data_IF_530944407040
#
_entry.id   IF_530944407040
#
_cell.length_a   1.000
_cell.length_b   1.000
_cell.length_c   1.000
_cell.angle_alpha   90.00
_cell.angle_beta   90.00
_cell.angle_gamma   90.00
#
_symmetry.space_group_name_H-M   'P 1'
#
loop_
_entity.id
_entity.type
_entity.pdbx_description
1 polymer ?
#
# COMPACT_ATOMS: atom_id res chain seq x y z
N UNK A 1 22.67 16.52 -3.82
CA UNK A 1 21.74 15.37 -2.99
C UNK A 1 20.80 16.32 -3.68
N UNK A 2 20.19 17.00 -2.78
CA UNK A 2 18.42 17.46 -3.47
C UNK A 2 18.19 18.06 -4.72
N UNK A 3 18.64 17.92 -6.07
CA UNK A 3 18.61 18.21 -6.79
C UNK A 3 17.31 17.67 -7.92
N UNK A 4 18.07 16.08 -7.30
CA UNK A 4 17.44 14.84 -7.69
C UNK A 4 15.59 14.41 -6.55
N UNK A 5 15.40 14.91 -5.66
CA UNK A 5 14.82 14.68 -5.07
C UNK A 5 13.10 15.64 -5.36
N UNK A 6 12.12 14.84 -5.72
CA UNK A 6 11.10 15.17 -5.73
C UNK A 6 10.60 16.76 -5.20
N UNK A 7 10.43 16.42 -4.04
CA UNK A 7 10.82 17.96 -3.25
C UNK A 7 11.58 18.90 -3.31
N UNK A 8 12.65 19.01 -3.55
CA UNK A 8 13.90 19.73 -4.39
C UNK A 8 13.62 21.39 -3.14
N UNK A 9 13.90 20.35 -1.75
CA UNK A 9 13.30 21.72 -0.49
C UNK A 9 12.61 22.83 -0.96
N UNK A 10 11.89 22.65 -1.79
CA UNK A 10 10.39 23.47 -1.63
C UNK A 10 9.81 23.80 -0.19
N UNK A 11 9.56 24.56 -0.16
CA UNK A 11 9.06 25.39 1.35
C UNK A 11 7.33 24.56 1.55
N UNK A 12 6.90 24.09 2.80
CA UNK A 12 5.72 23.02 2.48
C UNK A 12 4.67 24.35 3.19
N UNK A 13 3.42 23.74 2.02
CA UNK A 13 2.18 24.89 2.40
C UNK A 13 1.59 24.25 3.76
N UNK A 14 1.53 23.25 3.95
CA UNK A 14 0.76 22.34 4.65
C UNK A 14 1.55 22.34 6.17
N UNK A 15 1.32 22.22 7.53
CA UNK A 15 1.73 21.97 8.43
C UNK A 15 2.19 20.31 8.79
N UNK A 16 3.13 20.32 9.75
CA UNK A 16 3.58 18.63 9.27
C UNK A 16 2.43 18.32 10.72
N UNK A 17 2.01 17.18 10.61
CA UNK A 17 0.86 16.38 11.18
C UNK A 17 -0.72 17.21 11.07
N UNK A 18 -1.29 17.36 9.80
CA UNK A 18 -2.07 17.19 10.18
C UNK A 18 -3.25 16.06 10.77
N UNK A 19 -4.51 16.17 11.07
CA UNK A 19 -5.53 14.85 11.95
C UNK A 19 -4.95 13.89 11.42
N UNK A 20 -4.64 12.76 12.20
CA UNK A 20 -4.57 11.46 12.22
C UNK A 20 -6.08 11.12 12.26
N UNK A 21 -6.24 10.52 10.89
CA UNK A 21 -7.56 9.69 10.52
C UNK A 21 -7.21 8.63 11.44
N UNK A 22 -7.34 8.49 12.36
CA UNK A 22 -6.73 7.15 13.27
C UNK A 22 -8.08 5.78 12.58
N UNK A 23 -7.71 4.88 12.38
CA UNK A 23 -8.10 3.90 11.47
C UNK A 23 -9.13 3.60 12.47
N UNK A 24 -10.77 3.71 12.58
CA UNK A 24 -11.52 3.15 13.22
C UNK A 24 -11.34 1.83 13.81
N UNK A 25 -11.94 1.46 15.40
CA UNK A 25 -11.36 0.18 15.54
C UNK A 25 -9.85 -0.19 15.19
N UNK A 26 -8.66 0.68 15.24
CA UNK A 26 -7.46 -0.37 14.68
C UNK A 26 -7.50 -1.16 16.09
N UNK A 27 -6.70 -2.51 16.04
CA UNK A 27 -6.57 -3.67 16.38
C UNK A 27 -4.53 -3.07 16.58
N UNK A 28 -4.09 -3.54 17.51
CA UNK A 28 -2.43 -4.27 17.52
C UNK A 28 -2.17 -5.24 16.71
N UNK A 29 -1.14 -5.19 16.16
CA UNK A 29 -0.71 -6.31 15.76
C UNK A 29 -0.28 -7.41 16.15
N UNK A 30 -0.03 -7.28 17.68
CA UNK A 30 0.07 -8.18 18.41
C UNK A 30 -1.57 -8.72 19.11
N UNK A 31 -2.48 -8.36 18.67
CA UNK A 31 -4.33 -8.73 19.51
C UNK A 31 -4.60 -9.52 18.19
N UNK A 32 -3.69 -9.72 16.92
CA UNK A 32 -4.66 -10.30 15.61
C UNK A 32 -4.51 -11.58 15.78
N UNK A 33 -5.75 -12.34 15.48
CA UNK A 33 -6.25 -13.65 15.61
C UNK A 33 -4.53 -14.23 14.57
N UNK A 34 -4.40 -15.65 14.88
CA UNK A 34 -3.07 -16.48 14.26
C UNK A 34 -3.53 -16.96 13.31
N UNK A 35 -4.23 -16.91 12.59
CA UNK A 35 -5.02 -16.97 11.26
C UNK A 35 -4.51 -15.77 10.44
N UNK A 36 -4.25 -14.71 10.93
CA UNK A 36 -3.76 -13.16 10.38
C UNK A 36 -2.58 -13.78 9.52
N UNK A 37 -1.96 -14.93 9.80
CA UNK A 37 -0.64 -15.55 9.18
C UNK A 37 -0.71 -15.46 7.53
N UNK A 38 -1.38 -14.99 6.76
CA UNK A 38 -1.49 -14.99 5.71
C UNK A 38 -1.95 -16.56 4.80
N UNK A 39 -2.06 -17.24 6.03
CA UNK A 39 -2.79 -18.98 5.58
C UNK A 39 -4.75 -18.76 5.23
N UNK A 40 -5.18 -17.41 5.90
CA UNK A 40 -6.88 -17.59 5.74
C UNK A 40 -6.74 -17.44 4.02
N UNK A 41 -8.09 -17.94 3.73
CA UNK A 41 -8.87 -17.39 2.58
C UNK A 41 -9.14 -16.09 2.73
N UNK A 42 -9.10 -15.06 1.40
CA UNK A 42 -9.70 -13.57 1.19
C UNK A 42 -8.72 -13.00 1.81
N UNK A 43 -7.57 -13.31 2.26
CA UNK A 43 -6.00 -12.24 2.17
C UNK A 43 -5.97 -12.07 1.15
N UNK A 44 -6.26 -10.67 0.47
CA UNK A 44 -5.74 -10.14 -0.62
C UNK A 44 -4.44 -8.96 -0.65
N UNK A 45 -3.51 -9.52 -1.29
CA UNK A 45 -2.29 -8.95 -1.85
C UNK A 45 -2.43 -7.84 -2.67
N UNK A 46 -2.32 -6.47 -2.91
CA UNK A 46 -2.71 -5.80 -4.18
C UNK A 46 -1.21 -4.79 -4.49
N UNK A 47 -0.53 -5.34 -5.99
CA UNK A 47 0.53 -4.67 -6.33
C UNK A 47 -0.13 -3.93 -7.42
N UNK A 48 0.77 -2.98 -7.91
CA UNK A 48 0.94 -1.88 -9.12
C UNK A 48 2.14 -1.71 -9.84
N UNK A 49 1.81 -2.15 -11.03
CA UNK A 49 3.17 -2.27 -11.68
C UNK A 49 2.99 -1.03 -12.52
N UNK A 50 4.19 0.47 -12.41
CA UNK A 50 4.23 1.08 -13.63
C UNK A 50 5.48 1.13 -14.39
N UNK A 51 4.21 1.28 -15.73
CA UNK A 51 4.93 1.28 -16.78
C UNK A 51 6.20 2.75 -16.82
N UNK A 52 7.34 2.45 -18.08
CA UNK A 52 8.25 3.24 -18.06
C UNK A 52 7.49 4.70 -18.36
N UNK A 53 8.08 5.59 -17.55
CA UNK A 53 7.35 7.21 -18.32
C UNK A 53 6.28 7.24 -17.42
N UNK A 54 5.25 6.29 -16.68
CA UNK A 54 3.84 6.68 -16.33
C UNK A 54 2.86 6.15 -17.23
N UNK A 55 3.12 5.91 -18.32
CA UNK A 55 2.62 5.53 -19.31
C UNK A 55 1.76 4.54 -19.31
N UNK A 56 1.65 3.63 -18.23
CA UNK A 56 0.57 2.54 -18.00
C UNK A 56 0.81 1.94 -16.96
N UNK A 57 -0.52 1.41 -15.70
CA UNK A 57 -0.55 0.24 -15.04
C UNK A 57 -1.25 -0.66 -15.04
N UNK A 58 -0.54 -1.69 -14.28
CA UNK A 58 -1.03 -3.26 -14.57
C UNK A 58 -1.47 -3.02 -12.16
N UNK A 59 -2.52 -3.30 -12.32
CA UNK A 59 -2.78 -3.62 -11.31
C UNK A 59 -3.06 -5.68 -11.10
N UNK A 60 -2.21 -5.95 -9.97
CA UNK A 60 -2.16 -7.47 -9.98
C UNK A 60 -2.98 -7.39 -8.03
N UNK A 61 -4.10 -8.22 -8.34
CA UNK A 61 -4.72 -8.76 -6.75
C UNK A 61 -4.32 -10.16 -6.98
N UNK A 62 -3.86 -11.02 -5.76
CA UNK A 62 -3.30 -12.03 -5.34
C UNK A 62 -3.68 -12.75 -3.75
N UNK A 63 -4.44 -13.41 -3.98
CA UNK A 63 -5.44 -14.10 -3.18
C UNK A 63 -4.13 -14.78 -2.51
N UNK A 64 -3.49 -14.69 -1.43
CA UNK A 64 -2.50 -15.32 -0.16
C UNK A 64 -2.53 -17.27 -0.06
N UNK A 65 -3.54 -17.59 0.14
CA UNK A 65 -3.59 -19.50 0.41
C UNK A 65 -3.43 -19.73 -0.68
N UNK A 66 -4.11 -19.65 -1.86
CA UNK A 66 -4.41 -20.20 -2.54
C UNK A 66 -3.36 -20.25 -3.87
N UNK A 67 -2.68 -18.75 -3.89
CA UNK A 67 -2.24 -18.37 -4.95
C UNK A 67 -3.05 -17.48 -6.02
N UNK A 68 -4.10 -17.40 -6.36
CA UNK A 68 -5.13 -16.83 -7.04
C UNK A 68 -4.26 -16.01 -7.82
N UNK A 69 -4.16 -15.31 -8.99
CA UNK A 69 -3.39 -13.91 -9.36
C UNK A 69 -4.91 -13.82 -10.10
N UNK A 70 -5.00 -12.46 -10.05
CA UNK A 70 -6.23 -11.83 -11.03
C UNK A 70 -5.43 -10.43 -11.33
N UNK A 71 -5.43 -10.33 -12.21
CA UNK A 71 -4.60 -9.19 -13.29
C UNK A 71 -5.79 -8.78 -14.10
N UNK A 72 -5.44 -7.04 -14.37
CA UNK A 72 -6.05 -6.88 -15.71
C UNK A 72 -5.05 -5.38 -16.19
N UNK A 73 -5.02 -5.31 -17.62
CA UNK A 73 -4.52 -4.50 -18.46
C UNK A 73 -5.37 -2.87 -18.20
#
# INVERSE_FOLDING_TARGET
MYKNCRHRLKHRTRPVGGKRQTIPNRVSISERPVEADGKCFGDFEMDTIVGKGNHGAIVTLTERSTNLLLMRK
#
